data_IF_831087517218
#
_entry.id   IF_831087517218
#
_cell.length_a   1.000
_cell.length_b   1.000
_cell.length_c   1.000
_cell.angle_alpha   90.00
_cell.angle_beta   90.00
_cell.angle_gamma   90.00
#
_symmetry.space_group_name_H-M   'P 1'
#
loop_
_entity.id
_entity.type
_entity.pdbx_description
1 polymer ?
#
# COMPACT_ATOMS: atom_id res chain seq x y z
N UNK A 1 -3.71 4.64 31.38
CA UNK A 1 -2.74 4.58 30.44
C UNK A 1 -3.92 3.60 29.50
N UNK A 2 -2.87 3.67 28.18
CA UNK A 2 -3.19 2.79 26.98
C UNK A 2 -3.34 1.51 27.27
N UNK A 3 -4.65 0.82 27.28
CA UNK A 3 -4.51 -0.74 27.08
C UNK A 3 -4.12 -1.29 25.68
N UNK A 4 -2.33 -1.71 25.98
CA UNK A 4 -2.11 -2.16 24.65
C UNK A 4 -2.65 -3.37 23.83
N UNK A 5 -3.09 -4.62 24.40
CA UNK A 5 -3.90 -5.50 24.04
C UNK A 5 -5.21 -5.74 23.76
N UNK A 6 -5.98 -4.78 24.00
CA UNK A 6 -7.54 -4.41 23.80
C UNK A 6 -7.09 -3.53 22.61
N UNK A 7 -6.44 -2.81 22.37
CA UNK A 7 -6.04 -1.89 21.00
C UNK A 7 -5.10 -2.60 19.54
N UNK A 8 -4.20 -3.75 20.71
CA UNK A 8 -3.45 -4.79 19.55
C UNK A 8 -5.18 -5.35 18.26
N UNK A 9 -5.93 -6.25 18.95
CA UNK A 9 -7.13 -6.65 18.96
C UNK A 9 -7.89 -5.92 18.01
N UNK A 10 -8.20 -5.02 18.36
CA UNK A 10 -9.19 -3.87 17.71
C UNK A 10 -8.46 -3.46 16.20
N UNK A 11 -7.26 -2.80 15.89
CA UNK A 11 -6.43 -2.55 15.03
C UNK A 11 -6.26 -3.96 14.01
N UNK A 12 -6.16 -4.89 14.57
CA UNK A 12 -6.00 -6.62 13.82
C UNK A 12 -7.64 -6.81 12.79
N UNK A 13 -8.40 -6.68 14.16
CA UNK A 13 -9.99 -6.62 13.62
C UNK A 13 -9.99 -6.01 12.45
N UNK A 14 -10.20 -4.96 12.71
CA UNK A 14 -10.33 -3.61 11.77
C UNK A 14 -9.78 -3.87 10.20
N UNK A 15 -8.00 -3.64 10.29
CA UNK A 15 -7.29 -4.30 9.25
C UNK A 15 -7.76 -5.25 8.59
N UNK A 16 -7.85 -6.42 9.53
CA UNK A 16 -8.01 -7.42 8.16
C UNK A 16 -9.74 -7.69 8.11
N UNK A 17 -10.63 -7.05 8.07
CA UNK A 17 -12.47 -7.20 7.42
C UNK A 17 -11.80 -6.12 6.34
N UNK A 18 -11.33 -4.70 6.62
CA UNK A 18 -10.89 -3.96 5.43
C UNK A 18 -10.67 -4.61 4.28
N UNK A 19 -9.14 -5.28 4.63
CA UNK A 19 -8.09 -5.84 3.59
C UNK A 19 -9.16 -6.86 3.11
N UNK A 20 -9.87 -7.82 3.79
CA UNK A 20 -10.64 -8.99 3.58
C UNK A 20 -11.58 -8.79 2.37
N UNK A 21 -12.13 -7.94 2.88
CA UNK A 21 -13.15 -6.96 2.02
C UNK A 21 -12.93 -6.70 0.35
N UNK A 22 -11.81 -5.75 0.78
CA UNK A 22 -10.93 -5.08 -0.78
C UNK A 22 -10.23 -6.75 -1.62
N UNK A 23 -9.90 -7.40 -0.93
CA UNK A 23 -9.29 -8.71 -1.54
C UNK A 23 -10.33 -9.31 -2.29
N UNK A 24 -10.84 -9.81 -1.32
CA UNK A 24 -12.19 -10.52 -2.20
C UNK A 24 -13.15 -10.03 -3.10
N UNK A 25 -13.20 -8.94 -3.59
CA UNK A 25 -13.40 -8.48 -5.01
C UNK A 25 -12.55 -7.80 -5.87
N UNK A 26 -11.17 -7.78 -5.53
CA UNK A 26 -10.33 -7.23 -6.43
C UNK A 26 -9.02 -8.19 -6.81
N UNK A 27 -8.81 -9.29 -5.95
CA UNK A 27 -7.60 -10.00 -5.73
C UNK A 27 -6.68 -9.80 -5.32
N UNK A 28 -4.99 -11.09 -5.60
CA UNK A 28 -4.15 -10.27 -4.31
C UNK A 28 -3.51 -9.09 -4.84
N UNK A 29 -3.09 -8.01 -4.35
CA UNK A 29 -2.24 -7.16 -4.37
C UNK A 29 -1.39 -6.75 -3.62
N UNK A 30 -0.43 -7.20 -4.31
CA UNK A 30 1.02 -6.42 -3.48
C UNK A 30 1.92 -5.46 -3.31
N UNK A 31 2.56 -5.18 -2.08
CA UNK A 31 3.53 -4.32 -2.16
C UNK A 31 3.14 -3.19 -1.67
N UNK A 32 1.91 -2.29 -2.07
CA UNK A 32 0.96 -1.30 -1.50
C UNK A 32 1.41 -1.01 -0.46
N UNK A 33 0.89 -1.99 0.28
CA UNK A 33 0.43 -1.85 2.23
C UNK A 33 1.75 -1.68 2.78
N UNK A 34 3.22 -1.67 2.12
CA UNK A 34 4.36 -1.66 2.67
C UNK A 34 5.25 -0.75 1.60
N UNK A 35 5.20 0.03 0.83
CA UNK A 35 5.55 0.98 -0.20
C UNK A 35 4.92 2.28 0.35
N UNK A 36 3.65 2.02 0.40
CA UNK A 36 3.42 3.55 0.31
C UNK A 36 2.73 4.13 1.62
N UNK A 37 2.67 3.68 2.77
CA UNK A 37 2.99 4.15 4.47
C UNK A 37 4.02 4.43 4.86
N UNK A 38 5.60 3.89 4.22
CA UNK A 38 6.96 4.54 4.26
C UNK A 38 6.43 5.98 3.19
N UNK A 39 6.36 5.97 2.33
CA UNK A 39 6.51 7.05 1.47
C UNK A 39 5.82 8.25 2.18
N UNK A 40 4.33 8.06 2.46
CA UNK A 40 4.16 8.90 3.67
C UNK A 40 4.62 9.48 4.79
N UNK A 41 5.12 8.24 5.33
CA UNK A 41 5.81 8.76 6.76
C UNK A 41 7.73 9.44 6.04
N UNK A 42 7.28 9.43 4.82
CA UNK A 42 8.99 10.33 4.95
C UNK A 42 8.52 11.71 4.12
N UNK A 43 7.01 11.91 3.90
CA UNK A 43 6.47 13.05 3.17
C UNK A 43 5.91 13.63 4.10
N UNK A 44 4.81 13.43 5.21
CA UNK A 44 4.15 13.67 6.41
C UNK A 44 4.90 13.74 7.45
N UNK A 45 5.55 12.63 8.08
CA UNK A 45 6.69 12.59 8.90
C UNK A 45 5.79 11.18 9.76
N UNK A 46 6.37 10.69 10.96
CA UNK A 46 5.76 9.72 11.84
C UNK A 46 4.28 9.53 12.40
N UNK A 47 3.76 10.93 12.53
CA UNK A 47 2.72 11.15 13.14
C UNK A 47 1.06 10.34 12.23
N UNK A 48 0.60 9.56 13.55
CA UNK A 48 -0.50 8.51 12.45
C UNK A 48 -1.72 9.35 12.24
N UNK A 49 -1.69 10.83 12.99
CA UNK A 49 -2.95 11.08 12.79
C UNK A 49 -2.89 11.83 11.39
N UNK A 50 -1.79 12.01 10.73
CA UNK A 50 -1.90 12.56 9.23
C UNK A 50 -0.98 11.74 8.44
N UNK A 51 -0.35 10.87 8.76
CA UNK A 51 -0.17 9.29 7.93
C UNK A 51 -0.53 8.86 7.53
N UNK A 52 -1.81 8.10 7.99
CA UNK A 52 -2.70 7.21 7.84
C UNK A 52 -3.32 7.96 6.48
N UNK A 53 -4.13 9.26 6.72
CA UNK A 53 -5.07 9.65 5.34
C UNK A 53 -3.83 10.13 4.63
N UNK A 54 -2.77 10.51 5.11
CA UNK A 54 -1.84 10.65 3.23
C UNK A 54 -1.91 9.30 2.70
N UNK A 55 -1.28 8.46 3.76
CA UNK A 55 -1.25 6.93 2.86
C UNK A 55 -2.40 6.63 2.45
N UNK A 56 -3.85 6.82 2.85
CA UNK A 56 -5.03 5.93 2.04
C UNK A 56 -4.87 7.34 0.85
N UNK A 57 -4.41 8.08 0.62
CA UNK A 57 -4.64 8.97 -0.80
C UNK A 57 -3.32 9.40 -1.64
N UNK A 58 -2.34 8.49 -1.15
CA UNK A 58 -0.97 8.24 -1.93
C UNK A 58 -1.16 6.69 -2.75
N UNK A 59 -2.25 6.00 -1.55
CA UNK A 59 -2.40 4.47 -2.09
C UNK A 59 -3.26 4.63 -3.11
N UNK A 60 -4.17 5.29 -3.38
CA UNK A 60 -5.46 5.53 -4.45
C UNK A 60 -5.07 5.91 -5.53
N UNK A 61 -4.31 7.00 -5.56
CA UNK A 61 -3.62 7.75 -6.67
C UNK A 61 -2.42 6.30 -7.39
N UNK A 62 -1.40 5.83 -6.73
CA UNK A 62 -0.73 4.91 -7.35
C UNK A 62 -1.46 3.71 -7.73
N UNK A 63 -2.55 2.90 -7.12
CA UNK A 63 -3.25 2.05 -7.50
C UNK A 63 -3.95 1.92 -8.92
N UNK A 64 -4.43 3.85 -9.32
CA UNK A 64 -5.36 4.03 -10.23
C UNK A 64 -4.37 4.25 -11.41
N UNK A 65 -2.73 4.85 -10.76
CA UNK A 65 -1.78 4.41 -12.26
C UNK A 65 -1.20 3.42 -12.37
N UNK A 66 -1.44 2.42 -11.73
CA UNK A 66 -1.11 1.23 -11.93
C UNK A 66 -1.97 0.06 -12.82
N UNK A 67 -3.40 0.50 -12.79
CA UNK A 67 -4.53 0.43 -13.40
C UNK A 67 -4.45 0.44 -14.53
N UNK A 68 -4.03 2.11 -14.78
CA UNK A 68 -3.97 2.97 -16.51
C UNK A 68 -3.11 2.21 -17.16
N UNK A 69 -1.96 1.70 -16.43
CA UNK A 69 -0.99 1.11 -16.83
C UNK A 69 -0.82 0.17 -17.26
N UNK A 70 -1.75 -0.98 -16.49
CA UNK A 70 -2.11 -2.47 -16.98
C UNK A 70 -3.39 -2.17 -17.96
N UNK A 71 -4.04 -1.88 -18.08
CA UNK A 71 -4.89 -1.58 -19.34
C UNK A 71 -3.95 -1.59 -20.88
N UNK A 72 -3.51 -0.41 -20.23
CA UNK A 72 -2.73 0.30 -22.02
C UNK A 72 -1.64 -0.21 -22.09
N UNK A 73 -0.25 -0.85 -21.47
CA UNK A 73 0.76 -1.34 -21.86
C UNK A 73 0.86 -2.60 -22.57
N UNK A 74 -0.20 -3.74 -22.58
CA UNK A 74 -0.41 -4.75 -23.47
C UNK A 74 -1.42 -4.96 -23.66
N UNK A 75 -2.05 -3.61 -24.50
CA UNK A 75 -3.88 -4.14 -24.62
C UNK A 75 -3.78 -5.22 -26.33
N UNK A 76 -4.49 -6.48 -26.31
CA UNK A 76 -5.64 -6.44 -25.39
C UNK A 76 -5.66 -7.15 -24.24
N UNK A 77 -4.48 -7.89 -23.70
CA UNK A 77 -3.79 -8.92 -22.87
C UNK A 77 -4.17 -8.21 -21.43
N UNK A 78 -5.17 -8.56 -20.64
CA UNK A 78 -5.31 -8.14 -19.61
C UNK A 78 -4.11 -8.60 -18.63
N UNK A 79 -3.19 -7.82 -17.80
CA UNK A 79 -1.54 -8.11 -16.92
C UNK A 79 -2.54 -7.88 -15.73
N UNK A 80 -2.29 -8.65 -14.71
CA UNK A 80 -2.40 -8.47 -13.56
C UNK A 80 -2.30 -7.21 -12.46
N UNK A 81 -3.39 -6.43 -12.48
CA UNK A 81 -2.72 -4.90 -11.46
C UNK A 81 -1.60 -5.62 -10.46
N UNK A 82 -1.68 -6.69 -9.67
CA UNK A 82 -0.96 -7.29 -8.75
C UNK A 82 0.71 -7.68 -9.07
N UNK A 83 0.97 -7.40 -10.54
CA UNK A 83 2.23 -8.36 -11.06
C UNK A 83 3.06 -6.51 -11.37
N UNK A 84 1.86 -5.40 -11.72
CA UNK A 84 2.43 -3.99 -12.23
C UNK A 84 2.98 -3.97 -10.79
N UNK A 85 2.14 -3.70 -10.04
CA UNK A 85 2.17 -3.19 -8.59
C UNK A 85 3.81 -3.68 -7.76
N UNK A 86 3.87 -4.83 -7.94
CA UNK A 86 5.18 -5.53 -7.94
C UNK A 86 6.22 -5.31 -8.39
N UNK A 87 6.62 -5.10 -9.93
CA UNK A 87 7.42 -4.79 -10.62
C UNK A 87 7.67 -3.57 -10.32
N UNK A 88 6.90 -2.31 -10.19
CA UNK A 88 7.36 -1.07 -9.59
C UNK A 88 7.41 -0.96 -8.13
N UNK A 89 6.50 -1.82 -7.19
CA UNK A 89 6.90 -1.62 -5.64
C UNK A 89 8.62 -2.20 -5.46
N UNK A 90 8.90 -3.13 -5.89
CA UNK A 90 10.31 -4.05 -5.42
C UNK A 90 11.60 -2.97 -5.79
N UNK A 91 11.39 -2.62 -6.65
CA UNK A 91 12.84 -1.64 -6.79
C UNK A 91 12.36 -0.08 -5.47
N UNK A 92 11.56 0.27 -5.89
CA UNK A 92 10.95 1.37 -4.94
C UNK A 92 11.52 0.98 -3.02
N UNK A 93 11.06 -0.28 -3.27
CA UNK A 93 11.29 -0.89 -1.66
C UNK A 93 12.40 -0.91 -1.58
N UNK A 94 13.83 -1.53 -2.59
CA UNK A 94 15.01 -1.60 -2.12
C UNK A 94 15.57 -0.37 -2.28
N UNK A 95 15.33 0.59 -2.78
CA UNK A 95 15.25 1.70 -3.08
C UNK A 95 15.66 2.64 -1.53
N UNK A 96 14.29 2.38 -1.23
CA UNK A 96 13.67 2.80 0.80
C UNK A 96 14.73 2.16 1.58
N UNK A 97 15.37 0.93 1.10
CA UNK A 97 16.02 0.23 2.17
C UNK A 97 17.33 0.52 2.40
N UNK A 98 17.89 1.08 1.20
CA UNK A 98 19.48 1.52 0.95
C UNK A 98 19.34 2.55 1.29
N UNK A 99 18.46 3.81 1.38
CA UNK A 99 18.80 5.12 1.94
C UNK A 99 18.88 4.90 3.49
N UNK A 100 18.01 4.10 4.07
CA UNK A 100 18.15 4.08 5.41
C UNK A 100 19.54 3.78 5.90
N UNK A 101 20.20 2.90 5.11
CA UNK A 101 21.47 2.14 5.52
C UNK A 101 22.80 3.15 5.28
N UNK A 102 22.22 4.52 4.92
CA UNK A 102 23.44 5.73 5.12
C UNK A 102 22.75 7.18 5.95
#
# INVERSE_FOLDING_TARGET
GINTGKLRIRIFLIGSIIIASVVSFTGLIGFVGLVIPHIARLLVGPDHRIMLPASAFLGGIFLILCDVLARTVIAPTEIPIGAITAIIGAPLFIYLLRRKNK
#
